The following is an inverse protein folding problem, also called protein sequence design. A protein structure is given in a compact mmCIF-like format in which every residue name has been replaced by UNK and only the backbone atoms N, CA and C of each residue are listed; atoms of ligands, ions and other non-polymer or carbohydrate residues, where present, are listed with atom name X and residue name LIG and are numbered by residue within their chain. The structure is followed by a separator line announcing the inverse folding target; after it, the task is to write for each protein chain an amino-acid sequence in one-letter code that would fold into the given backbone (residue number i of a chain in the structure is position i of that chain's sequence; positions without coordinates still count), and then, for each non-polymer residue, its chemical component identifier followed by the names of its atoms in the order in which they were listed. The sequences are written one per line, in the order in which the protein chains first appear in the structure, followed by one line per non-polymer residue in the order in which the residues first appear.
data_IF_365738931961
#
_entry.id   IF_365738931961
#
_cell.length_a   1.000
_cell.length_b   1.000
_cell.length_c   1.000
_cell.angle_alpha   90.00
_cell.angle_beta   90.00
_cell.angle_gamma   90.00
#
_symmetry.space_group_name_H-M   'P 1'
#
loop_
_entity.id
_entity.type
_entity.pdbx_description
1 polymer ?
#
# COMPACT_ATOMS: atom_id res chain seq x y z
N UNK A 1 -4.53 -15.15 25.33
CA UNK A 1 -5.04 -15.80 23.99
C UNK A 1 -5.94 -14.73 23.45
N UNK A 2 -5.94 -13.88 22.57
CA UNK A 2 -6.72 -13.11 22.19
C UNK A 2 -7.46 -13.58 21.88
N UNK A 3 -8.85 -13.69 21.81
CA UNK A 3 -10.09 -14.06 20.98
C UNK A 3 -10.71 -13.12 20.14
N UNK A 4 -10.10 -12.80 19.35
CA UNK A 4 -10.65 -11.24 18.78
C UNK A 4 -10.69 -11.84 17.24
N UNK A 5 -12.28 -11.90 16.45
CA UNK A 5 -12.95 -11.76 15.40
C UNK A 5 -11.71 -11.73 13.95
N UNK A 6 -11.82 -13.02 13.15
CA UNK A 6 -11.38 -12.80 12.05
C UNK A 6 -11.76 -12.25 10.89
N UNK A 7 -11.35 -11.10 10.99
CA UNK A 7 -11.76 -10.17 10.15
C UNK A 7 -10.98 -9.91 8.78
N UNK A 8 -11.73 -10.66 7.74
CA UNK A 8 -10.70 -10.40 6.47
C UNK A 8 -9.50 -9.50 6.11
N UNK A 9 -10.25 -7.99 6.19
CA UNK A 9 -9.15 -7.01 5.90
C UNK A 9 -7.53 -6.94 7.07
N UNK A 10 -7.84 -7.23 8.18
CA UNK A 10 -6.77 -7.62 9.21
C UNK A 10 -5.67 -8.65 8.96
N UNK A 11 -6.55 -9.47 8.30
CA UNK A 11 -5.86 -10.75 7.68
C UNK A 11 -5.13 -10.19 6.46
N UNK A 12 -5.29 -9.97 5.42
CA UNK A 12 -4.78 -9.36 4.27
C UNK A 12 -3.59 -8.54 4.68
N UNK A 13 -4.01 -7.48 5.69
CA UNK A 13 -2.91 -6.67 5.94
C UNK A 13 -2.11 -6.92 6.68
N UNK A 14 -2.02 -7.97 7.52
CA UNK A 14 -1.38 -8.88 8.21
C UNK A 14 -0.08 -9.50 7.16
N UNK A 15 -1.01 -10.11 6.43
CA UNK A 15 0.06 -11.14 4.88
C UNK A 15 0.64 -10.04 4.15
N UNK A 16 0.43 -8.87 3.69
CA UNK A 16 0.82 -8.04 3.61
C UNK A 16 2.00 -7.28 4.28
N UNK A 17 1.90 -6.76 5.83
CA UNK A 17 3.18 -6.50 6.29
C UNK A 17 4.30 -7.18 6.83
N UNK A 18 3.81 -8.80 6.23
CA UNK A 18 4.55 -9.80 6.77
C UNK A 18 5.58 -10.39 5.92
N UNK A 19 4.79 -10.41 4.44
CA UNK A 19 5.45 -10.79 3.42
C UNK A 19 5.93 -9.80 1.96
N UNK A 20 5.40 -8.45 1.84
CA UNK A 20 5.45 -7.69 0.57
C UNK A 20 6.21 -6.60 1.32
N UNK A 21 5.90 -5.88 2.63
CA UNK A 21 6.74 -4.69 3.28
C UNK A 21 8.07 -4.53 3.30
N UNK A 22 8.74 -5.94 4.52
CA UNK A 22 9.44 -5.87 4.53
C UNK A 22 10.60 -5.99 3.72
N UNK A 23 10.16 -6.89 2.63
CA UNK A 23 11.40 -6.00 0.81
C UNK A 23 11.56 -5.09 0.23
N UNK A 24 10.66 -4.05 0.61
CA UNK A 24 10.65 -2.96 0.09
C UNK A 24 11.28 -2.03 1.22
N UNK A 25 10.75 -2.56 2.91
CA UNK A 25 11.51 -1.79 4.07
C UNK A 25 13.35 -1.70 3.29
N UNK A 26 13.79 -2.80 3.39
CA UNK A 26 15.09 -3.22 3.09
C UNK A 26 15.67 -2.66 1.92
N UNK A 27 15.04 -2.42 0.77
CA UNK A 27 15.61 -1.51 -0.18
C UNK A 27 15.69 -0.06 -0.07
N UNK A 28 14.22 0.56 0.63
CA UNK A 28 14.68 1.86 0.98
C UNK A 28 15.48 1.88 2.06
N UNK A 29 15.79 1.44 3.28
CA UNK A 29 16.37 1.21 4.13
C UNK A 29 18.03 0.98 3.82
N UNK A 30 18.48 0.62 2.55
CA UNK A 30 19.63 0.54 2.01
C UNK A 30 20.39 1.76 1.31
N UNK A 31 19.36 2.58 0.37
CA UNK A 31 19.58 3.95 -0.06
C UNK A 31 19.84 5.07 0.73
N UNK A 32 19.02 5.11 2.45
CA UNK A 32 19.91 5.83 3.51
C UNK A 32 20.57 5.17 4.11
N UNK A 33 21.15 4.24 4.32
CA UNK A 33 22.15 4.04 5.06
C UNK A 33 23.35 3.91 3.83
N UNK A 34 23.59 3.89 2.76
CA UNK A 34 24.74 3.93 1.92
C UNK A 34 24.66 5.69 1.65
N UNK A 35 23.76 6.66 2.23
CA UNK A 35 23.83 7.76 2.15
C UNK A 35 23.34 9.05 0.66
N UNK A 36 22.52 7.86 -0.10
CA UNK A 36 21.97 7.92 -1.17
C UNK A 36 20.77 8.51 -1.27
N UNK A 37 19.77 9.02 -0.13
CA UNK A 37 19.01 9.63 -0.16
C UNK A 37 19.14 10.59 1.90
N UNK A 38 19.46 11.95 1.61
CA UNK A 38 19.18 13.24 2.83
C UNK A 38 17.28 13.39 2.57
N UNK A 39 16.86 12.87 3.77
CA UNK A 39 15.42 13.37 4.48
C UNK A 39 15.40 14.99 4.77
N UNK A 40 16.45 15.22 4.59
CA UNK A 40 16.56 16.98 4.99
C UNK A 40 16.66 17.90 4.09
N UNK A 41 16.67 17.05 2.85
CA UNK A 41 17.01 17.90 1.29
C UNK A 41 15.75 17.55 1.15
N UNK A 42 14.71 19.13 0.88
CA UNK A 42 13.16 19.37 0.14
C UNK A 42 13.67 18.77 -1.19
N UNK A 43 14.27 18.80 -1.92
CA UNK A 43 14.67 18.45 -3.53
C UNK A 43 14.38 16.76 -3.36
N UNK A 44 15.35 16.71 -2.77
CA UNK A 44 15.97 14.23 -2.82
C UNK A 44 14.64 13.88 -2.37
N UNK A 45 13.96 14.40 -1.14
CA UNK A 45 12.14 14.21 -0.74
C UNK A 45 11.41 14.25 -1.52
N UNK A 46 11.32 15.25 -2.45
CA UNK A 46 10.24 15.32 -3.50
C UNK A 46 10.20 14.38 -4.85
N UNK A 47 11.80 14.21 -4.70
CA UNK A 47 12.39 13.13 -6.14
C UNK A 47 11.96 12.29 -5.85
N UNK A 48 12.23 11.58 -4.15
CA UNK A 48 12.01 10.22 -3.60
C UNK A 48 10.76 9.92 -3.66
N UNK A 49 9.77 10.98 -3.35
CA UNK A 49 7.92 10.75 -3.18
C UNK A 49 7.38 10.60 -4.53
N UNK A 50 8.10 11.15 -5.75
CA UNK A 50 7.45 11.08 -6.89
C UNK A 50 7.73 9.51 -7.36
N UNK A 51 8.89 9.56 -7.20
CA UNK A 51 9.63 7.51 -7.86
C UNK A 51 8.92 6.62 -6.72
N UNK A 52 9.02 6.68 -5.32
CA UNK A 52 8.93 5.97 -4.62
C UNK A 52 7.24 5.76 -4.79
N UNK A 53 5.93 6.30 -4.65
CA UNK A 53 5.02 6.52 -4.21
C UNK A 53 4.42 5.66 -5.55
N UNK A 54 4.89 5.95 -6.53
CA UNK A 54 4.07 5.99 -7.90
C UNK A 54 5.03 4.59 -8.21
N UNK A 55 6.01 3.80 -7.49
CA UNK A 55 6.49 2.13 -8.13
C UNK A 55 5.53 1.46 -7.05
N UNK A 56 5.70 1.75 -5.68
CA UNK A 56 5.00 0.91 -4.59
C UNK A 56 3.56 0.86 -5.05
N UNK A 57 2.92 2.23 -5.65
CA UNK A 57 1.44 1.85 -5.74
C UNK A 57 1.20 0.77 -6.88
N UNK A 58 2.13 0.73 -7.79
CA UNK A 58 1.89 0.01 -8.66
C UNK A 58 2.54 -1.48 -8.59
N UNK A 59 3.18 -2.19 -7.61
CA UNK A 59 3.99 -3.45 -7.21
C UNK A 59 2.57 -3.41 -6.30
N UNK A 60 1.78 -2.71 -5.25
CA UNK A 60 0.90 -3.22 -4.54
C UNK A 60 -0.73 -3.37 -5.81
N UNK A 61 -0.92 -2.63 -6.80
CA UNK A 61 -2.12 -3.24 -7.46
C UNK A 61 -1.35 -4.39 -8.14
N UNK A 62 -0.20 -4.89 -8.67
CA UNK A 62 0.33 -6.17 -8.92
C UNK A 62 0.10 -7.15 -8.05
N UNK A 63 0.47 -7.06 -6.45
CA UNK A 63 0.12 -7.73 -5.08
C UNK A 63 -1.08 -8.35 -5.05
N UNK A 64 -2.45 -7.29 -5.31
CA UNK A 64 -3.84 -7.31 -5.42
C UNK A 64 -4.49 -8.40 -6.63
N UNK A 65 -3.72 -7.69 -7.63
CA UNK A 65 -4.07 -9.16 -8.70
C UNK A 65 -3.46 -10.46 -8.41
N UNK A 66 -2.00 -10.52 -8.45
CA UNK A 66 -1.76 -11.75 -7.82
C UNK A 66 -2.48 -12.44 -6.77
N UNK A 67 -3.46 -11.75 -5.98
CA UNK A 67 -4.08 -12.05 -4.79
C UNK A 67 -4.96 -12.56 -5.65
N UNK A 68 -5.94 -11.81 -6.04
CA UNK A 68 -7.36 -12.36 -6.97
C UNK A 68 -7.37 -13.22 -7.65
N UNK A 69 -6.04 -13.40 -8.56
CA UNK A 69 -5.66 -14.18 -9.77
C UNK A 69 -5.54 -16.03 -9.19
N UNK A 70 -5.10 -15.80 -7.83
CA UNK A 70 -4.40 -16.94 -7.13
C UNK A 70 -5.68 -17.82 -6.09
N UNK A 71 -5.66 -19.44 -6.86
CA UNK A 71 -6.75 -20.33 -6.16
C UNK A 71 -6.38 -19.89 -4.34
N UNK A 72 -7.40 -19.54 -3.50
CA UNK A 72 -7.29 -19.58 -2.10
C UNK A 72 -7.12 -21.35 -1.52
N UNK A 73 -6.66 -21.63 -0.47
CA UNK A 73 -6.63 -22.68 0.60
C UNK A 73 -7.81 -22.87 0.42
N UNK A 74 -8.14 -24.51 0.41
CA UNK A 74 -9.21 -24.90 0.70
C UNK A 74 -9.30 -24.86 1.98
N UNK A 75 -9.99 -24.37 2.79
CA UNK A 75 -10.81 -24.19 4.21
C UNK A 75 -12.03 -25.39 4.38
N UNK A 76 -12.12 -26.60 4.74
CA UNK A 76 -12.43 -27.78 4.92
C UNK A 76 -14.35 -27.70 5.70
N UNK A 77 -13.99 -26.46 6.71
CA UNK A 77 -14.32 -26.02 7.84
C UNK A 77 -15.43 -24.95 7.18
N UNK A 78 -15.29 -24.41 5.83
CA UNK A 78 -16.01 -23.35 5.37
C UNK A 78 -16.79 -23.74 3.67
N UNK A 79 -18.24 -23.61 3.96
CA UNK A 79 -18.87 -23.64 2.51
C UNK A 79 -18.98 -23.07 1.17
N UNK A 80 -17.35 -22.02 1.58
CA UNK A 80 -17.45 -20.56 0.17
C UNK A 80 -16.57 -21.71 -1.21
N UNK A 81 -17.52 -21.62 -2.56
CA UNK A 81 -16.72 -21.41 -3.25
C UNK A 81 -15.34 -21.59 -3.50
N UNK A 82 -14.81 -23.09 -4.41
CA UNK A 82 -13.15 -23.17 -3.66
C UNK A 82 -12.59 -22.83 -5.13
N UNK A 83 -12.11 -21.77 -5.87
CA UNK A 83 -11.70 -21.52 -6.80
C UNK A 83 -10.62 -20.15 -6.64
N UNK A 84 -10.39 -19.54 -8.05
CA UNK A 84 -9.81 -18.23 -8.08
C UNK A 84 -11.12 -17.46 -7.70
N UNK A 85 -10.91 -15.68 -6.72
CA UNK A 85 -11.76 -14.84 -6.79
C UNK A 85 -12.50 -14.67 -8.03
N UNK A 86 -11.34 -14.20 -9.06
CA UNK A 86 -11.81 -13.75 -10.05
C UNK A 86 -12.84 -14.04 -11.08
N UNK A 87 -12.44 -15.84 -10.92
CA UNK A 87 -13.56 -16.55 -12.23
C UNK A 87 -14.44 -16.63 -11.26
N UNK A 88 -14.48 -17.18 -9.84
CA UNK A 88 -16.01 -17.20 -9.04
C UNK A 88 -16.57 -15.89 -9.31
N UNK A 89 -16.25 -14.58 -9.02
CA UNK A 89 -16.97 -13.56 -9.08
C UNK A 89 -17.35 -13.35 -10.58
N UNK A 90 -16.72 -13.73 -11.75
CA UNK A 90 -17.22 -13.67 -12.78
C UNK A 90 -18.39 -14.65 -13.84
N UNK A 91 -17.70 -15.86 -12.90
CA UNK A 91 -18.74 -16.99 -13.60
C UNK A 91 -19.33 -17.61 -12.36
N UNK A 92 -20.29 -17.35 -11.66
CA UNK A 92 -20.84 -18.09 -10.59
C UNK A 92 -21.43 -19.37 -10.94
N UNK A 93 -22.67 -19.14 -11.89
CA UNK A 93 -23.08 -20.25 -11.92
C UNK A 93 -21.72 -21.50 -12.31
N UNK A 94 -20.87 -21.62 -13.13
CA UNK A 94 -20.20 -22.44 -12.80
C UNK A 94 -19.07 -23.19 -11.80
N UNK A 95 -19.72 -22.48 -10.57
CA UNK A 95 -18.89 -22.97 -9.15
C UNK A 95 -20.63 -22.99 -8.28
N UNK A 96 -21.13 -23.57 -9.14
CA UNK A 96 -22.37 -23.59 -8.27
C UNK A 96 -22.84 -22.85 -7.14
N UNK A 97 -22.90 -21.27 -7.39
CA UNK A 97 -22.85 -20.33 -6.35
C UNK A 97 -23.96 -18.94 -7.07
N UNK A 98 -24.73 -18.70 -6.08
CA UNK A 98 -25.19 -17.36 -6.39
C UNK A 98 -24.60 -16.34 -6.15
N UNK A 99 -25.08 -15.47 -7.64
CA UNK A 99 -24.29 -14.31 -7.55
C UNK A 99 -25.05 -13.22 -7.07
N UNK A 100 -24.52 -12.42 -5.63
CA UNK A 100 -25.30 -11.44 -4.88
C UNK A 100 -24.69 -10.36 -5.00
N UNK A 101 -23.99 -9.91 -6.03
CA UNK A 101 -23.85 -8.31 -6.85
C UNK A 101 -24.90 -7.63 -6.56
N UNK A 102 -24.60 -6.40 -5.83
CA UNK A 102 -25.52 -5.22 -6.29
C UNK A 102 -24.93 -4.78 -7.34
N UNK A 103 -25.07 -4.58 -8.40
CA UNK A 103 -25.10 -4.15 -10.02
C UNK A 103 -25.37 -2.35 -9.77
N UNK A 104 -24.14 -1.43 -9.52
CA UNK A 104 -24.37 -0.33 -9.29
C UNK A 104 -23.53 0.21 -10.49
N UNK A 105 -24.62 1.27 -11.33
CA UNK A 105 -24.19 2.35 -12.40
C UNK A 105 -22.72 2.64 -12.30
N UNK A 106 -22.55 2.67 -13.15
CA UNK A 106 -20.96 3.49 -13.47
C UNK A 106 -21.14 4.81 -12.87
N UNK A 107 -22.44 5.23 -14.09
CA UNK A 107 -22.42 6.93 -13.92
C UNK A 107 -22.74 7.33 -12.42
N UNK A 108 -23.39 6.30 -11.46
CA UNK A 108 -24.11 7.08 -10.40
C UNK A 108 -22.43 6.75 -9.40
N UNK A 109 -21.59 5.86 -9.48
CA UNK A 109 -20.37 5.89 -8.84
C UNK A 109 -19.32 7.99 -9.50
N UNK A 110 -19.31 7.56 -10.61
CA UNK A 110 -18.75 8.93 -10.91
C UNK A 110 -19.79 9.93 -10.42
N UNK A 111 -20.72 10.41 -10.98
CA UNK A 111 -21.60 11.59 -10.18
C UNK A 111 -21.18 11.32 -8.07
N UNK A 112 -20.94 10.30 -7.68
CA UNK A 112 -20.51 10.80 -6.30
C UNK A 112 -18.92 10.80 -6.11
N UNK A 113 -18.27 10.43 -7.05
CA UNK A 113 -16.71 11.02 -7.35
C UNK A 113 -16.55 12.23 -7.27
N UNK A 114 -17.10 12.82 -8.40
CA UNK A 114 -17.20 14.49 -8.71
C UNK A 114 -17.70 15.02 -7.89
N UNK A 115 -18.75 14.52 -6.55
CA UNK A 115 -19.16 15.34 -5.27
C UNK A 115 -18.38 15.20 -4.38
N UNK A 116 -17.73 14.01 -4.03
CA UNK A 116 -17.05 13.78 -2.41
C UNK A 116 -15.30 14.01 -2.90
N UNK A 117 -14.95 12.89 -3.93
CA UNK A 117 -13.72 13.00 -4.28
C UNK A 117 -13.10 13.56 -5.60
N UNK A 118 -13.51 14.88 -5.77
CA UNK A 118 -13.23 15.42 -7.20
C UNK A 118 -11.36 15.34 -7.35
N UNK A 119 -11.09 14.99 -8.74
CA UNK A 119 -10.16 14.45 -9.31
C UNK A 119 -9.07 15.52 -8.69
N UNK A 120 -9.37 16.80 -9.07
CA UNK A 120 -8.55 18.11 -9.25
C UNK A 120 -8.47 18.45 -7.19
N UNK A 121 -8.81 17.82 -6.34
CA UNK A 121 -8.52 17.60 -4.64
C UNK A 121 -7.00 17.79 -4.56
N UNK A 122 -6.82 18.67 -3.52
CA UNK A 122 -5.86 18.96 -3.10
C UNK A 122 -4.40 17.41 -2.52
N UNK A 123 -5.53 16.84 -1.77
CA UNK A 123 -5.14 15.44 -1.51
C UNK A 123 -4.90 14.23 -1.96
N UNK A 124 -5.36 14.71 -3.42
CA UNK A 124 -4.82 13.68 -4.45
C UNK A 124 -3.51 14.16 -4.86
N UNK A 125 -3.27 15.34 -4.77
CA UNK A 125 -1.92 16.05 -5.30
C UNK A 125 -0.10 14.87 -4.51
N UNK A 126 0.36 14.28 -5.46
CA UNK A 126 1.01 13.69 -4.80
C UNK A 126 2.55 14.30 -4.02
N UNK A 127 2.80 15.79 -5.33
CA UNK A 127 3.76 16.87 -5.15
C UNK A 127 2.83 17.36 -5.78
N UNK A 128 3.52 18.80 -5.84
CA UNK A 128 3.16 19.93 -6.68
C UNK A 128 3.04 20.06 -7.67
N UNK A 129 1.83 20.09 -8.70
CA UNK A 129 1.72 20.22 -9.85
C UNK A 129 2.59 20.32 -10.49
N UNK A 130 3.89 21.38 -10.19
CA UNK A 130 5.08 22.34 -11.23
C UNK A 130 5.91 21.07 -11.17
N UNK A 131 6.66 20.83 -10.35
CA UNK A 131 7.30 19.43 -10.18
C UNK A 131 6.63 17.88 -10.34
N UNK A 132 5.48 17.92 -10.44
CA UNK A 132 4.96 16.83 -11.52
C UNK A 132 5.87 16.74 -13.09
N UNK A 133 5.25 17.93 -13.42
CA UNK A 133 5.28 18.12 -14.60
C UNK A 133 6.78 18.39 -15.43
N UNK A 134 7.47 18.69 -14.25
CA UNK A 134 9.05 18.88 -14.72
C UNK A 134 9.50 17.54 -14.05
N UNK A 135 9.21 16.44 -12.96
CA UNK A 135 10.03 15.48 -12.99
C UNK A 135 9.46 14.74 -14.02
N UNK A 136 7.94 14.85 -15.12
CA UNK A 136 8.09 13.84 -15.90
C UNK A 136 8.83 14.61 -17.19
N UNK A 137 9.10 16.05 -17.38
CA UNK A 137 9.41 15.79 -18.47
C UNK A 137 11.09 15.40 -18.47
N UNK A 138 11.89 15.59 -17.18
CA UNK A 138 13.38 15.09 -17.22
C UNK A 138 13.67 13.46 -17.15
N UNK A 139 12.09 12.72 -16.50
CA UNK A 139 11.98 11.31 -16.61
C UNK A 139 11.57 10.70 -17.94
N UNK A 140 10.89 11.62 -18.75
CA UNK A 140 11.21 11.16 -20.38
C UNK A 140 12.34 11.36 -21.12
N UNK A 141 13.14 12.50 -20.66
CA UNK A 141 14.72 12.49 -21.21
C UNK A 141 15.75 11.27 -20.70
N UNK A 142 15.14 10.91 -19.73
CA UNK A 142 16.03 9.23 -19.72
C UNK A 142 15.27 8.16 -20.21
N UNK A 143 14.49 8.62 -21.08
CA UNK A 143 13.45 7.62 -21.73
C UNK A 143 12.46 6.60 -21.03
N UNK A 144 12.24 7.32 -19.92
CA UNK A 144 11.21 5.89 -18.63
C UNK A 144 11.37 5.26 -18.47
N UNK A 145 12.88 4.71 -17.67
CA UNK A 145 13.35 3.57 -17.04
C UNK A 145 12.48 2.59 -16.60
N UNK A 146 12.40 1.12 -16.85
CA UNK A 146 11.14 0.68 -15.81
C UNK A 146 11.79 0.67 -14.14
N UNK A 147 11.32 1.01 -13.47
CA UNK A 147 11.50 1.26 -11.78
C UNK A 147 11.27 -0.54 -10.96
N UNK A 148 12.31 -1.23 -11.10
CA UNK A 148 12.11 -2.42 -10.28
C UNK A 148 12.65 -2.17 -8.93
N UNK A 149 12.74 -3.55 -7.74
CA UNK A 149 13.22 -3.76 -6.77
C UNK A 149 15.25 -3.19 -7.03
N UNK A 150 15.61 -3.20 -7.91
CA UNK A 150 17.27 -3.74 -8.36
C UNK A 150 17.36 -2.18 -9.05
N UNK A 151 16.30 -1.62 -9.75
CA UNK A 151 16.56 0.00 -10.58
C UNK A 151 16.38 0.52 -9.72
N UNK A 152 15.62 1.01 -8.75
CA UNK A 152 14.93 1.80 -7.87
C UNK A 152 16.29 2.80 -8.00
N UNK A 153 17.19 1.98 -7.08
CA UNK A 153 18.23 3.70 -6.82
C UNK A 153 18.58 4.36 -7.76
N UNK A 154 18.92 3.42 -8.70
CA UNK A 154 19.97 4.06 -10.04
C UNK A 154 19.24 4.63 -11.07
N UNK A 155 17.58 4.69 -10.95
CA UNK A 155 16.93 5.76 -11.34
C UNK A 155 16.68 7.13 -11.12
N UNK A 156 16.52 6.99 -9.37
CA UNK A 156 16.60 7.87 -8.48
C UNK A 156 17.76 8.78 -8.45
N UNK A 157 19.10 8.28 -8.67
CA UNK A 157 19.98 9.20 -8.86
C UNK A 157 20.22 9.84 -9.63
N UNK A 158 19.76 8.77 -11.31
CA UNK A 158 19.99 9.69 -12.92
C UNK A 158 18.73 10.71 -12.60
N UNK A 159 18.09 10.58 -11.99
CA UNK A 159 16.75 11.76 -12.13
C UNK A 159 16.98 12.73 -11.37
N UNK A 160 17.45 12.45 -10.18
CA UNK A 160 18.36 13.65 -8.99
C UNK A 160 19.45 14.15 -9.62
N UNK A 161 20.23 13.52 -10.60
CA UNK A 161 21.35 14.25 -11.00
C UNK A 161 21.15 14.90 -11.97
N UNK A 162 19.46 14.56 -13.18
CA UNK A 162 19.39 15.35 -13.68
C UNK A 162 18.35 17.25 -13.61
N UNK A 163 18.21 16.78 -12.49
CA UNK A 163 17.38 17.72 -11.63
C UNK A 163 18.81 19.42 -11.21
N UNK A 164 19.92 18.22 -10.34
CA UNK A 164 21.35 19.08 -10.05
C UNK A 164 21.30 19.83 -11.58
N UNK A 165 21.79 19.62 -12.45
CA UNK A 165 21.63 19.95 -14.10
C UNK A 165 20.88 21.21 -14.40
N UNK A 166 20.39 21.43 -14.01
CA UNK A 166 19.03 22.31 -14.26
C UNK A 166 19.80 23.97 -13.34
N UNK A 167 19.68 24.47 -14.54
CA UNK A 167 20.26 26.21 -14.69
C UNK A 167 19.47 27.10 -13.29
N UNK A 168 18.30 26.70 -13.14
CA UNK A 168 17.43 27.21 -12.35
C UNK A 168 16.25 26.17 -11.77
N UNK A 169 16.27 25.90 -10.69
CA UNK A 169 15.65 25.20 -9.57
C UNK A 169 14.52 26.30 -8.83
N UNK A 170 13.06 26.01 -9.49
CA UNK A 170 11.69 26.77 -8.78
C UNK A 170 12.40 26.27 -7.14
N UNK A 171 11.98 27.09 -6.39
CA UNK A 171 12.33 26.84 -4.97
C UNK A 171 11.00 26.18 -4.51
N UNK A 172 10.86 24.96 -4.22
CA UNK A 172 10.14 23.70 -3.81
C UNK A 172 10.35 24.26 -2.28
N UNK A 173 11.36 24.47 -1.80
CA UNK A 173 11.82 23.89 -0.01
C UNK A 173 10.48 24.89 0.83
N UNK A 174 10.16 25.76 0.33
CA UNK A 174 8.47 26.53 1.17
C UNK A 174 7.56 25.45 1.28
N UNK A 175 7.02 24.26 0.05
CA UNK A 175 6.15 23.72 -0.11
C UNK A 175 6.50 22.18 0.29
N UNK A 176 7.54 21.94 0.74
CA UNK A 176 7.60 20.72 1.52
C UNK A 176 7.05 20.88 3.02
N UNK A 177 7.58 22.37 3.59
CA UNK A 177 6.84 22.30 4.65
C UNK A 177 5.62 22.53 4.74
N UNK A 178 4.13 23.03 4.12
CA UNK A 178 2.72 22.86 3.38
C UNK A 178 2.47 21.65 3.41
N UNK A 179 3.05 20.69 2.84
CA UNK A 179 2.57 19.56 2.85
C UNK A 179 2.70 18.48 3.81
N UNK A 180 3.95 18.49 4.81
CA UNK A 180 3.85 18.09 6.12
C UNK A 180 2.37 18.54 7.72
N UNK A 181 2.98 20.08 7.23
CA UNK A 181 1.61 21.07 8.03
C UNK A 181 0.67 21.14 7.65
N UNK A 182 -0.39 20.29 7.37
CA UNK A 182 -1.44 20.19 6.56
C UNK A 182 -2.49 19.29 7.72
N UNK A 183 -2.66 20.16 8.53
CA UNK A 183 -3.86 20.04 9.84
C UNK A 183 -3.95 18.77 9.63
N UNK A 184 -4.32 17.88 11.20
CA UNK A 184 -5.06 16.65 11.15
C UNK A 184 -7.02 16.52 11.16
N UNK A 185 -6.80 18.58 11.41
CA UNK A 185 -8.46 18.59 11.44
C UNK A 185 -8.85 18.68 9.61
N UNK A 186 -8.32 18.64 8.48
CA UNK A 186 -8.63 18.26 7.28
C UNK A 186 -9.26 17.06 7.22
N UNK A 187 -9.91 16.05 7.73
CA UNK A 187 -10.42 14.77 8.19
C UNK A 187 -11.87 15.16 7.68
N UNK A 188 -12.04 14.67 6.40
CA UNK A 188 -13.79 14.69 5.72
C UNK A 188 -14.37 14.59 7.80
N UNK A 189 -15.38 15.18 7.59
CA UNK A 189 -15.98 14.98 8.95
C UNK A 189 -16.58 13.69 8.19
N UNK A 190 -17.07 12.45 9.69
CA UNK A 190 -17.29 11.12 9.80
C UNK A 190 -18.59 11.42 9.47
N UNK A 191 -19.47 10.62 8.14
CA UNK A 191 -20.67 10.64 8.17
C UNK A 191 -21.45 10.68 9.51
N UNK A 192 -22.47 11.05 10.13
CA UNK A 192 -22.85 10.73 11.48
C UNK A 192 -22.68 9.78 12.34
N UNK A 193 -23.33 8.36 11.05
CA UNK A 193 -23.22 6.81 11.67
C UNK A 193 -21.94 6.49 11.74
N UNK A 194 -20.87 6.59 11.77
CA UNK A 194 -19.69 6.28 11.67
C UNK A 194 -18.64 6.34 12.81
N UNK A 195 -19.16 7.45 13.82
CA UNK A 195 -18.56 8.14 15.01
C UNK A 195 -18.87 6.96 15.91
N UNK A 196 -19.68 5.72 16.08
CA UNK A 196 -19.94 5.38 17.19
C UNK A 196 -19.06 3.93 16.64
N UNK A 197 -18.14 3.84 16.07
CA UNK A 197 -16.98 2.74 16.19
C UNK A 197 -16.38 2.67 16.95
N UNK A 198 -15.97 1.92 17.93
CA UNK A 198 -14.68 2.01 19.09
C UNK A 198 -13.39 2.16 18.32
N UNK A 199 -13.06 3.51 18.97
CA UNK A 199 -11.66 4.59 18.61
C UNK A 199 -10.96 2.80 18.69
N UNK A 200 -9.76 2.90 17.59
CA UNK A 200 -8.59 1.66 18.05
C UNK A 200 -7.70 2.69 19.28
N UNK A 201 -7.81 1.97 20.89
CA UNK A 201 -6.58 2.03 21.49
C UNK A 201 -5.48 1.88 21.35
N UNK A 202 -4.56 2.29 21.15
CA UNK A 202 -3.00 2.10 21.22
C UNK A 202 -2.51 1.94 22.56
N UNK A 203 -2.62 0.64 23.35
CA UNK A 203 -2.05 0.53 24.43
C UNK A 203 -0.59 0.46 24.56
N UNK A 204 0.46 0.83 24.69
CA UNK A 204 1.48 0.78 24.52
C UNK A 204 2.13 0.32 25.96
N UNK A 205 2.61 -1.42 25.74
CA UNK A 205 3.40 -1.52 26.59
C UNK A 205 3.83 -1.99 28.01
N UNK A 206 3.44 -3.23 28.70
CA UNK A 206 4.56 -3.62 29.92
C UNK A 206 5.17 -4.91 29.42
N UNK A 207 6.46 -4.64 29.77
CA UNK A 207 7.26 -5.41 29.16
C UNK A 207 7.19 -7.27 30.51
N UNK A 208 7.15 -8.23 30.29
CA UNK A 208 7.08 -9.14 31.37
C UNK A 208 7.66 -10.47 30.99
N UNK A 209 8.55 -10.70 31.42
CA UNK A 209 9.86 -11.97 31.33
C UNK A 209 9.33 -13.47 30.67
N UNK A 210 10.24 -14.09 30.05
CA UNK A 210 9.53 -15.18 28.74
C UNK A 210 9.24 -16.54 29.54
N UNK A 211 8.35 -16.65 29.95
CA UNK A 211 8.23 -18.19 30.56
C UNK A 211 7.87 -19.30 29.33
N UNK A 212 9.02 -19.91 29.27
CA UNK A 212 9.09 -21.51 28.55
C UNK A 212 8.54 -22.10 27.75
N UNK A 213 9.27 -22.70 26.86
CA UNK A 213 9.41 -23.35 25.64
C UNK A 213 8.77 -24.53 25.42
N UNK A 214 7.41 -24.37 25.16
CA UNK A 214 6.48 -26.01 24.51
C UNK A 214 7.14 -25.99 23.11
N UNK A 215 8.38 -27.39 23.48
CA UNK A 215 8.71 -27.92 22.11
C UNK A 215 7.68 -28.85 22.17
N UNK A 216 6.53 -29.38 21.15
CA UNK A 216 5.50 -30.20 20.81
C UNK A 216 6.45 -31.36 20.17
N UNK A 217 6.66 -32.37 21.41
CA UNK A 217 7.39 -33.67 21.12
C UNK A 217 6.69 -34.63 20.08
N UNK A 218 6.99 -34.60 18.75
CA UNK A 218 6.10 -35.94 18.19
C UNK A 218 6.68 -37.34 18.25
N UNK A 219 5.72 -38.10 19.01
CA UNK A 219 6.02 -39.00 19.35
C UNK A 219 4.74 -40.16 18.25
N UNK A 220 4.84 -40.66 17.87
CA UNK A 220 3.91 -41.78 16.78
C UNK A 220 4.15 -43.16 18.10
N UNK A 221 2.41 -43.23 17.91
CA UNK A 221 2.55 -44.94 18.46
C UNK A 221 1.34 -45.26 17.39
N UNK A 222 1.80 -45.86 16.62
CA UNK A 222 1.18 -47.29 15.80
C UNK A 222 0.80 -47.72 16.98
N UNK A 223 -0.89 -48.12 17.10
CA UNK A 223 -1.26 -49.53 17.53
C UNK A 223 -2.09 -49.91 16.62
N UNK A 224 -2.11 -51.14 15.96
CA UNK A 224 -2.65 -52.16 15.31
C UNK A 224 -3.87 -52.68 16.33
N UNK A 225 -5.06 -52.58 15.73
CA UNK A 225 -5.82 -53.50 15.78
C UNK A 225 -7.35 -53.61 15.19
#
# INVERSE_FOLDING_TARGET
MWKGSNVKPKIIWMVLCRGWTPGFETILDEGLNQGLYDPRNALEKLVFIYLAISWLQAELDAFMKRLNSSPRHADKTKILPHRIPDLITAKPEKYNTRDFKILVPSELLDEFELRWAPPDHPIFQLTLPEFVALSRQLYDGLRQPAVSSDTFWGVYSALLHTFHQLPFLPNFAASVQTQMDRDPEDFVPLLLNLAELPAFSEDEGEEGEPDVQIFADFSDEENSG
#
